data_IF_925524535432
#
_entry.id   IF_925524535432
#
_cell.length_a   1.000
_cell.length_b   1.000
_cell.length_c   1.000
_cell.angle_alpha   90.00
_cell.angle_beta   90.00
_cell.angle_gamma   90.00
#
_symmetry.space_group_name_H-M   'P 1'
#
loop_
_entity.id
_entity.type
_entity.pdbx_description
1 polymer ?
#
# COMPACT_ATOMS: atom_id res chain seq x y z
N UNK A 1 -15.19 -23.21 -11.12
CA UNK A 1 -14.43 -23.56 -9.62
C UNK A 1 -15.81 -23.07 -8.95
N UNK A 2 -16.17 -23.77 -8.22
CA UNK A 2 -17.38 -23.58 -7.38
C UNK A 2 -17.45 -22.18 -6.32
N UNK A 3 -18.11 -21.84 -6.10
CA UNK A 3 -18.40 -20.83 -5.17
C UNK A 3 -17.32 -20.82 -3.94
N UNK A 4 -17.80 -22.13 -3.30
CA UNK A 4 -16.67 -22.40 -1.94
C UNK A 4 -15.08 -22.14 -2.21
N UNK A 5 -15.04 -22.89 -3.28
CA UNK A 5 -13.46 -22.93 -3.98
C UNK A 5 -12.90 -21.59 -4.13
N UNK A 6 -13.73 -20.31 -4.76
CA UNK A 6 -14.16 -19.33 -4.92
C UNK A 6 -13.76 -18.72 -3.99
N UNK A 7 -14.22 -18.28 -2.41
CA UNK A 7 -14.27 -18.09 -1.55
C UNK A 7 -12.88 -18.69 -0.45
N UNK A 8 -12.40 -19.67 -0.62
CA UNK A 8 -11.71 -20.03 -0.13
C UNK A 8 -9.88 -19.69 -0.37
N UNK A 9 -9.82 -19.56 -1.65
CA UNK A 9 -8.87 -18.70 -2.87
C UNK A 9 -8.73 -17.67 -2.27
N UNK A 10 -9.88 -16.44 -2.40
CA UNK A 10 -9.63 -15.30 -2.17
C UNK A 10 -9.24 -15.21 -0.48
N UNK A 11 -9.85 -16.04 0.64
CA UNK A 11 -9.23 -16.17 2.05
C UNK A 11 -7.64 -16.10 2.21
N UNK A 12 -7.37 -17.19 1.49
CA UNK A 12 -6.07 -17.82 1.41
C UNK A 12 -5.18 -16.77 0.82
N UNK A 13 -5.42 -16.02 -0.03
CA UNK A 13 -4.53 -15.11 -0.77
C UNK A 13 -4.68 -13.74 -0.17
N UNK A 14 -5.79 -13.37 0.50
CA UNK A 14 -6.11 -12.22 1.48
C UNK A 14 -5.30 -12.63 2.56
N UNK A 15 -4.77 -13.26 2.74
CA UNK A 15 -4.05 -13.89 4.21
C UNK A 15 -2.81 -13.76 3.95
N UNK A 16 -2.22 -14.83 3.02
CA UNK A 16 -0.95 -14.29 2.41
C UNK A 16 -0.43 -13.05 1.88
N UNK A 17 -1.23 -12.30 1.50
CA UNK A 17 -0.83 -10.75 1.00
C UNK A 17 -0.56 -10.10 2.30
N UNK A 18 -1.61 -9.91 3.57
CA UNK A 18 -1.49 -9.64 4.80
C UNK A 18 -0.79 -10.08 5.47
N UNK A 19 -0.23 -11.24 5.43
CA UNK A 19 1.13 -11.66 5.87
C UNK A 19 2.37 -11.31 5.63
N UNK A 20 2.74 -10.67 3.81
CA UNK A 20 3.86 -10.46 2.80
C UNK A 20 3.68 -8.49 3.82
N UNK A 21 2.66 -8.17 3.43
CA UNK A 21 2.34 -6.67 3.87
C UNK A 21 3.41 -6.21 5.20
N UNK A 22 3.37 -7.27 6.63
CA UNK A 22 3.82 -7.14 7.70
C UNK A 22 5.21 -7.87 7.58
N UNK A 23 5.51 -8.86 7.19
CA UNK A 23 7.09 -9.22 6.74
C UNK A 23 7.80 -8.27 6.10
N UNK A 24 7.29 -7.80 4.77
CA UNK A 24 8.44 -6.68 4.31
C UNK A 24 9.21 -5.81 4.66
N UNK A 25 8.52 -4.87 5.30
CA UNK A 25 9.17 -4.06 5.62
C UNK A 25 9.97 -4.13 7.39
N UNK A 26 9.87 -5.38 7.50
CA UNK A 26 10.88 -6.25 8.71
C UNK A 26 12.37 -6.39 8.39
N UNK A 27 11.82 -6.95 7.13
CA UNK A 27 13.30 -8.28 6.34
C UNK A 27 13.57 -7.46 4.74
N UNK A 28 13.01 -5.92 4.77
CA UNK A 28 14.04 -6.00 3.55
C UNK A 28 14.76 -4.85 3.71
N UNK A 29 15.56 -4.28 2.56
CA UNK A 29 16.55 -3.87 2.39
C UNK A 29 15.93 -2.36 3.03
N UNK A 30 16.17 -0.77 3.66
CA UNK A 30 15.82 0.37 3.87
C UNK A 30 16.48 1.55 3.18
N UNK A 31 16.29 2.19 2.72
CA UNK A 31 16.53 3.39 2.11
C UNK A 31 16.75 4.32 3.15
N UNK A 32 17.70 4.74 3.73
CA UNK A 32 17.66 5.80 5.28
C UNK A 32 18.19 6.98 4.31
N UNK A 33 17.53 7.81 4.47
CA UNK A 33 17.38 9.45 4.18
C UNK A 33 17.05 9.80 5.47
N UNK A 34 17.78 10.53 6.27
CA UNK A 34 17.21 11.24 7.79
C UNK A 34 16.62 12.31 7.34
N UNK A 35 15.44 12.49 7.99
CA UNK A 35 15.19 12.08 9.42
C UNK A 35 14.25 10.69 8.74
N UNK A 36 13.75 10.51 8.17
CA UNK A 36 13.24 9.12 7.32
C UNK A 36 13.46 7.71 6.53
N UNK A 37 13.20 6.51 6.77
CA UNK A 37 13.48 5.71 5.93
C UNK A 37 12.65 4.83 4.74
N UNK A 38 12.65 4.18 3.84
CA UNK A 38 11.83 4.11 2.77
C UNK A 38 12.10 2.33 2.48
N UNK A 39 10.66 1.51 2.69
CA UNK A 39 11.14 0.14 2.70
C UNK A 39 10.68 -0.04 1.40
N UNK A 40 11.83 -0.42 0.62
CA UNK A 40 11.16 -1.22 -1.16
C UNK A 40 9.83 -2.32 -1.13
N UNK A 41 8.88 -2.30 -1.81
CA UNK A 41 7.95 -3.00 -2.13
C UNK A 41 7.29 -2.94 -0.89
N UNK A 42 7.20 -1.98 0.30
CA UNK A 42 6.57 -2.47 0.96
C UNK A 42 4.60 -2.10 1.26
N UNK A 43 4.55 -1.64 -0.21
CA UNK A 43 3.00 -1.54 -0.68
C UNK A 43 2.44 -2.54 -1.36
N UNK A 44 3.54 -2.71 -2.13
CA UNK A 44 3.10 -3.87 -3.23
C UNK A 44 2.10 -5.10 -2.79
N UNK A 45 1.86 -5.81 -1.27
CA UNK A 45 1.03 -6.89 -1.10
C UNK A 45 -0.44 -5.94 -1.05
N UNK A 46 -0.52 -4.63 -0.63
CA UNK A 46 -1.95 -4.06 -0.49
C UNK A 46 -2.27 -3.60 -1.96
N UNK A 47 -1.36 -3.54 -3.21
CA UNK A 47 -1.20 -2.76 -4.28
C UNK A 47 -2.03 -4.37 -5.14
N UNK A 48 -1.48 -5.94 -4.91
CA UNK A 48 -1.68 -6.89 -5.47
C UNK A 48 -3.14 -6.81 -4.82
N UNK A 49 -3.34 -6.74 -3.91
CA UNK A 49 -4.91 -6.39 -3.43
C UNK A 49 -5.57 -5.99 -4.13
N UNK A 50 -5.48 -4.81 -4.65
CA UNK A 50 -6.06 -4.08 -5.21
C UNK A 50 -6.50 -4.12 -6.40
N UNK A 51 -6.02 -5.36 -7.33
CA UNK A 51 -5.78 -5.71 -8.43
C UNK A 51 -6.82 -7.24 -8.43
N UNK A 52 -7.28 -7.79 -7.03
CA UNK A 52 -7.74 -8.60 -7.01
C UNK A 52 -9.31 -8.66 -6.35
N UNK A 53 -9.55 -7.52 -5.78
CA UNK A 53 -10.88 -7.36 -5.04
C UNK A 53 -11.01 -6.08 -4.55
N UNK A 54 -11.75 -4.76 -4.33
CA UNK A 54 -11.61 -3.96 -3.04
C UNK A 54 -11.84 -4.53 -1.84
N UNK A 55 -12.42 -5.75 -1.31
CA UNK A 55 -12.59 -6.37 -0.49
C UNK A 55 -11.44 -6.83 0.32
N UNK A 56 -10.69 -7.44 -0.69
CA UNK A 56 -9.18 -7.80 -0.26
C UNK A 56 -8.18 -6.75 -0.07
N UNK A 57 -8.20 -5.74 -0.88
CA UNK A 57 -7.59 -4.73 -0.62
C UNK A 57 -7.39 -3.90 0.51
N UNK A 58 -8.83 -3.73 1.43
CA UNK A 58 -9.16 -3.43 2.51
C UNK A 58 -8.84 -4.31 3.79
N UNK A 59 -8.98 -5.80 3.18
CA UNK A 59 -8.44 -6.92 4.54
C UNK A 59 -7.10 -6.25 4.77
N UNK A 60 -5.91 -6.73 3.33
CA UNK A 60 -4.81 -6.48 3.24
C UNK A 60 -4.79 -5.31 4.11
N UNK A 61 -4.53 -4.05 4.20
CA UNK A 61 -4.50 -2.58 4.65
C UNK A 61 -4.99 -2.76 6.00
N UNK A 62 -6.39 -3.40 6.52
CA UNK A 62 -6.50 -3.57 7.82
C UNK A 62 -5.59 -4.30 8.87
N UNK A 63 -5.47 -5.17 7.67
CA UNK A 63 -4.51 -6.62 8.23
C UNK A 63 -2.92 -6.15 8.74
N UNK A 64 -2.20 -5.72 8.08
CA UNK A 64 -1.12 -4.76 7.91
C UNK A 64 -0.69 -3.84 9.50
N UNK A 65 -1.72 -3.00 8.70
CA UNK A 65 -2.25 -2.48 10.24
C UNK A 65 -2.20 -2.59 12.09
N UNK A 66 -2.61 -3.88 11.69
CA UNK A 66 -3.22 -4.67 13.10
C UNK A 66 -1.85 -5.10 13.50
N UNK A 67 -0.86 -5.83 12.18
CA UNK A 67 -0.02 -6.45 12.27
C UNK A 67 1.31 -5.92 13.14
N UNK A 68 1.57 -4.37 12.20
CA UNK A 68 2.10 -3.48 12.88
C UNK A 68 2.22 -2.77 14.46
N UNK A 69 0.62 -2.56 14.77
CA UNK A 69 0.49 -2.63 16.00
C UNK A 69 0.50 -3.30 16.92
N UNK A 70 0.84 -4.72 16.65
CA UNK A 70 1.17 -6.11 17.34
C UNK A 70 2.18 -5.82 17.53
N UNK A 71 3.46 -5.74 16.41
CA UNK A 71 4.35 -5.78 16.09
C UNK A 71 5.57 -4.26 17.34
N UNK A 72 4.73 -3.89 18.12
CA UNK A 72 5.19 -2.86 18.86
C UNK A 72 5.89 -1.32 17.89
N UNK A 73 5.68 -1.67 16.55
CA UNK A 73 6.66 -0.14 15.79
C UNK A 73 5.87 1.03 16.60
N UNK A 74 6.70 2.15 16.09
CA UNK A 74 6.52 3.09 16.42
C UNK A 74 5.02 3.92 16.19
N UNK A 75 4.12 4.25 16.75
CA UNK A 75 2.78 4.56 16.65
C UNK A 75 1.85 5.73 15.29
N UNK A 76 3.49 6.31 14.86
CA UNK A 76 3.18 6.98 14.02
C UNK A 76 3.44 6.14 12.60
N UNK A 77 4.25 5.33 12.49
CA UNK A 77 4.33 4.05 11.26
C UNK A 77 2.82 3.19 11.34
N UNK A 78 2.28 2.82 12.53
CA UNK A 78 0.94 2.36 12.52
C UNK A 78 -0.46 3.12 11.91
N UNK A 79 -0.09 4.15 12.43
CA UNK A 79 -1.28 5.20 11.91
C UNK A 79 -1.12 5.29 10.12
N UNK A 80 -0.02 5.61 10.16
CA UNK A 80 0.31 5.48 8.27
C UNK A 80 -0.14 4.50 7.87
N UNK A 81 -0.61 3.27 8.11
CA UNK A 81 -0.61 1.99 7.70
C UNK A 81 -1.57 2.40 7.60
N UNK A 82 -2.42 2.76 8.93
CA UNK A 82 -4.38 2.77 8.69
C UNK A 82 -4.65 3.88 7.34
N UNK A 83 -3.94 4.70 6.95
CA UNK A 83 -4.34 5.30 5.83
C UNK A 83 -4.05 4.89 4.91
N UNK A 84 -3.26 3.55 4.76
CA UNK A 84 -3.51 2.87 3.69
C UNK A 84 -4.68 2.55 3.43
N UNK A 85 -5.84 2.04 4.33
CA UNK A 85 -7.28 1.98 3.76
C UNK A 85 -7.87 2.75 2.63
N UNK A 86 -7.40 4.08 2.65
CA UNK A 86 -7.91 4.92 1.71
C UNK A 86 -7.34 4.87 0.38
N UNK A 87 -6.29 4.93 -0.35
CA UNK A 87 -5.73 4.72 -1.63
C UNK A 87 -6.64 3.28 -1.86
N UNK A 88 -5.94 2.62 -1.17
CA UNK A 88 -6.59 0.47 -1.37
C UNK A 88 -7.53 1.18 -1.47
N UNK A 89 -8.69 1.49 -0.61
CA UNK A 89 -10.64 0.95 -1.05
C UNK A 89 -10.80 2.28 -2.72
N UNK A 90 -10.46 3.42 -2.67
CA UNK A 90 -10.46 4.23 -3.51
C UNK A 90 -9.91 3.77 -4.78
N UNK A 91 -8.49 3.02 -5.12
CA UNK A 91 -7.95 3.20 -6.21
C UNK A 91 -8.40 1.24 -6.40
N UNK A 92 -9.09 0.61 -5.49
CA UNK A 92 -9.19 -0.52 -6.01
C UNK A 92 -10.79 -0.89 -6.84
N UNK A 93 -11.85 0.42 -6.31
CA UNK A 93 -13.33 0.89 -6.30
C UNK A 93 -12.84 1.43 -7.88
N UNK A 94 -11.85 1.97 -8.41
CA UNK A 94 -11.67 2.43 -9.65
C UNK A 94 -11.15 1.70 -10.67
N UNK A 95 -9.99 0.60 -10.22
CA UNK A 95 -9.79 0.14 -10.96
C UNK A 95 -10.50 -1.21 -11.86
N UNK A 96 -11.61 -1.38 -10.76
CA UNK A 96 -12.70 -2.73 -10.91
C UNK A 96 -13.49 -2.31 -12.30
N UNK A 97 -13.59 -0.87 -11.90
CA UNK A 97 -14.60 -0.20 -12.84
C UNK A 97 -14.57 0.14 -14.36
N UNK A 98 -12.62 0.66 -14.08
CA UNK A 98 -12.56 1.20 -15.42
C UNK A 98 -11.03 0.48 -15.04
N UNK A 99 -11.13 -0.86 -16.23
CA UNK A 99 -10.29 -2.22 -16.21
C UNK A 99 -9.14 -1.68 -17.24
N UNK A 100 -9.50 -1.00 -17.56
CA UNK A 100 -8.24 -0.33 -19.27
C UNK A 100 -7.01 0.61 -18.76
N UNK A 101 -7.32 1.23 -17.05
CA UNK A 101 -6.04 1.63 -16.42
C UNK A 101 -5.34 1.06 -16.07
N UNK A 102 -5.75 -0.35 -16.53
CA UNK A 102 -4.59 -1.75 -15.85
C UNK A 102 -2.54 -1.87 -16.90
N UNK A 103 -3.24 -0.93 -18.11
CA UNK A 103 -2.43 -0.93 -18.87
C UNK A 103 -1.92 0.50 -19.55
N UNK A 104 -0.78 0.23 -20.14
CA UNK A 104 0.24 2.01 -20.34
C UNK A 104 0.09 3.11 -19.80
N UNK A 105 -0.65 4.21 -20.66
CA UNK A 105 0.07 5.58 -20.06
C UNK A 105 -1.31 5.38 -18.82
N UNK A 106 -2.43 4.81 -19.33
CA UNK A 106 -3.47 5.07 -18.18
C UNK A 106 -3.51 4.23 -16.93
N UNK A 107 -2.57 3.36 -16.80
CA UNK A 107 -2.14 3.20 -15.66
C UNK A 107 -1.18 4.20 -14.97
N UNK A 108 -0.36 4.89 -15.69
CA UNK A 108 0.39 5.77 -15.06
C UNK A 108 -0.42 6.58 -14.38
N UNK A 109 -1.37 7.17 -15.14
CA UNK A 109 -1.58 8.45 -14.56
C UNK A 109 -2.28 7.73 -13.30
N UNK A 110 -3.10 6.74 -13.49
CA UNK A 110 -3.76 6.02 -12.08
C UNK A 110 -3.04 6.30 -11.42
N UNK A 111 -1.92 5.40 -10.96
CA UNK A 111 -0.74 5.17 -9.95
C UNK A 111 -0.13 6.60 -10.06
N UNK A 112 0.33 7.88 -10.55
CA UNK A 112 -0.06 9.23 -10.05
C UNK A 112 -0.97 9.54 -9.14
N UNK A 113 -1.78 9.23 -9.29
CA UNK A 113 -3.04 9.79 -8.46
C UNK A 113 -3.55 8.89 -7.23
N UNK A 114 -2.91 7.33 -7.44
CA UNK A 114 -3.20 6.51 -6.84
C UNK A 114 -2.21 7.56 -5.32
N UNK A 115 -0.54 7.62 -5.43
CA UNK A 115 0.48 7.66 -5.04
C UNK A 115 0.57 9.25 -4.54
N UNK A 116 -0.34 9.98 -5.12
CA UNK A 116 -0.66 11.33 -4.11
C UNK A 116 -1.76 11.14 -3.66
N UNK A 117 -3.01 10.32 -3.71
CA UNK A 117 -3.60 10.16 -2.36
C UNK A 117 -3.01 9.53 -0.93
N UNK A 118 -2.52 8.64 -1.27
CA UNK A 118 -1.35 7.78 -0.38
C UNK A 118 -0.43 8.74 0.26
N UNK A 119 0.48 9.93 -0.20
CA UNK A 119 1.44 10.55 0.47
C UNK A 119 0.69 11.58 1.54
N UNK A 120 -0.68 12.13 0.72
CA UNK A 120 -1.35 13.06 1.49
C UNK A 120 -2.00 12.53 2.63
N UNK A 121 -2.54 11.44 2.72
CA UNK A 121 -3.05 10.67 3.79
C UNK A 121 -1.51 10.36 4.44
N UNK A 122 -0.66 9.89 4.00
CA UNK A 122 0.53 9.67 4.96
C UNK A 122 1.17 11.42 5.80
N UNK A 123 0.80 12.09 5.19
CA UNK A 123 1.29 13.24 5.67
C UNK A 123 0.59 14.09 6.28
N UNK A 124 -0.64 14.06 6.20
CA UNK A 124 -1.77 14.34 7.15
C UNK A 124 -1.96 14.04 8.32
N UNK A 125 -1.85 12.51 8.38
CA UNK A 125 -1.91 11.86 9.62
C UNK A 125 -0.47 12.25 10.51
N UNK A 126 0.53 12.01 10.23
CA UNK A 126 2.04 12.41 10.78
C UNK A 126 1.65 14.12 11.38
N UNK A 127 1.24 14.68 10.25
CA UNK A 127 0.99 16.20 10.92
C UNK A 127 0.14 16.13 12.01
N UNK A 128 -0.72 15.49 11.80
CA UNK A 128 -1.99 15.35 12.79
C UNK A 128 -1.25 14.76 14.33
N UNK A 129 -0.86 13.83 14.15
CA UNK A 129 -0.21 13.22 15.35
C UNK A 129 1.10 14.37 16.03
N UNK A 130 1.43 14.62 15.09
CA UNK A 130 3.13 15.75 15.72
C UNK A 130 2.02 16.84 16.37
N UNK A 131 1.28 17.71 16.08
CA UNK A 131 0.19 18.83 16.14
C UNK A 131 -0.61 18.65 17.41
N UNK A 132 -1.12 17.22 17.90
CA UNK A 132 -1.45 17.03 18.83
C UNK A 132 -0.78 16.32 19.93
N UNK A 133 0.30 16.30 19.89
CA UNK A 133 1.46 15.93 20.84
C UNK A 133 1.53 14.16 20.96
N UNK A 134 0.60 13.51 19.72
CA UNK A 134 0.65 12.13 20.14
C UNK A 134 1.87 11.13 19.97
N UNK A 135 3.03 12.30 19.13
CA UNK A 135 4.23 11.98 18.47
C UNK A 135 5.39 13.09 19.13
N UNK A 136 5.97 12.84 18.59
CA UNK A 136 7.23 14.00 19.15
C UNK A 136 8.15 13.73 17.69
N UNK A 137 8.64 15.03 17.43
CA UNK A 137 10.16 15.16 16.61
C UNK A 137 11.04 14.56 16.57
N UNK A 138 12.07 13.96 17.71
CA UNK A 138 12.52 13.35 18.28
C UNK A 138 14.01 14.14 17.78
N UNK A 139 14.20 15.45 17.58
CA UNK A 139 15.55 16.19 16.79
C UNK A 139 15.10 16.20 15.36
N UNK A 140 13.85 15.94 14.62
CA UNK A 140 14.10 16.20 13.38
C UNK A 140 13.40 17.40 12.95
N UNK A 141 13.69 17.93 11.96
CA UNK A 141 13.38 19.05 11.66
C UNK A 141 11.55 19.01 10.95
N UNK A 142 10.38 19.85 11.62
CA UNK A 142 9.21 19.23 10.88
C UNK A 142 9.10 19.39 9.41
N UNK A 143 9.55 20.62 9.23
CA UNK A 143 9.59 20.94 7.30
C UNK A 143 10.55 19.86 6.71
N UNK A 144 11.70 19.33 7.05
CA UNK A 144 12.26 18.13 6.40
C UNK A 144 11.93 16.95 6.69
N UNK A 145 10.85 16.79 7.74
CA UNK A 145 10.44 15.85 7.98
C UNK A 145 9.06 15.56 6.78
N UNK A 146 8.49 16.23 6.70
CA UNK A 146 7.30 16.56 5.99
C UNK A 146 8.02 16.38 4.38
N UNK A 147 7.99 17.05 3.66
CA UNK A 147 9.26 17.12 2.41
C UNK A 147 9.30 15.91 2.03
N UNK A 148 10.66 15.28 3.22
CA UNK A 148 11.11 13.58 2.83
C UNK A 148 9.75 12.43 2.77
N UNK A 149 8.86 12.46 3.82
CA UNK A 149 7.63 11.71 3.16
C UNK A 149 6.72 12.17 2.48
N UNK A 150 6.70 13.22 1.79
CA UNK A 150 5.80 13.49 0.90
C UNK A 150 6.32 13.01 -0.47
N UNK A 151 7.83 13.70 -0.81
CA UNK A 151 8.21 13.69 -2.01
C UNK A 151 8.60 11.74 -2.19
N UNK A 152 9.57 11.88 -0.86
CA UNK A 152 10.06 10.11 -1.03
C UNK A 152 8.83 9.15 -0.87
N UNK A 153 7.86 9.27 -0.26
CA UNK A 153 6.16 8.52 -0.03
C UNK A 153 6.24 8.50 -1.39
N UNK A 154 5.93 9.58 -2.15
CA UNK A 154 5.07 9.81 -3.55
C UNK A 154 6.41 8.63 -4.57
N UNK A 155 7.15 9.01 -4.64
CA UNK A 155 8.14 8.25 -5.71
C UNK A 155 8.28 6.77 -5.21
N UNK A 156 8.56 6.33 -3.75
CA UNK A 156 8.22 5.31 -3.35
C UNK A 156 6.75 4.30 -3.81
N UNK A 157 6.00 5.35 -3.45
CA UNK A 157 4.37 4.31 -4.19
C UNK A 157 4.39 4.59 -5.29
N UNK A 158 4.97 5.22 -6.26
CA UNK A 158 5.01 4.88 -7.54
C UNK A 158 6.15 3.71 -8.39
N UNK A 159 6.90 3.46 -7.42
CA UNK A 159 7.66 2.23 -7.46
C UNK A 159 7.10 1.23 -6.95
N UNK A 160 6.07 0.84 -6.18
CA UNK A 160 5.84 -0.28 -5.52
C UNK A 160 4.45 -0.48 -6.80
N UNK A 161 4.15 0.39 -7.15
CA UNK A 161 2.76 -0.30 -7.96
C UNK A 161 2.96 -0.49 -9.34
N UNK A 162 4.44 0.14 -9.85
CA UNK A 162 4.69 -0.79 -11.24
C UNK A 162 5.25 -2.27 -10.79
N UNK A 163 5.97 -2.37 -9.82
CA UNK A 163 6.43 -3.87 -8.70
C UNK A 163 5.02 -4.60 -8.57
N UNK A 164 4.09 -4.33 -8.09
CA UNK A 164 3.02 -4.57 -8.30
C UNK A 164 2.05 -5.18 -9.50
N UNK A 165 2.09 -4.45 -10.20
CA UNK A 165 1.52 -4.47 -11.44
C UNK A 165 2.10 -5.77 -12.45
N UNK A 166 4.13 -5.48 -12.51
CA UNK A 166 5.09 -6.71 -13.18
C UNK A 166 4.74 -7.65 -12.85
N UNK A 167 4.39 -8.07 -11.05
CA UNK A 167 4.43 -9.35 -10.48
C UNK A 167 2.79 -10.02 -10.51
N UNK A 168 1.64 -8.87 -10.71
CA UNK A 168 0.35 -9.55 -11.13
C UNK A 168 0.50 -10.16 -12.30
N UNK A 169 0.90 -9.42 -13.15
CA UNK A 169 1.01 -9.72 -14.71
C UNK A 169 1.66 -11.37 -14.84
N UNK A 170 2.78 -10.93 -14.22
CA UNK A 170 3.78 -12.46 -14.02
C UNK A 170 2.23 -13.63 -13.27
N UNK A 171 2.34 -13.65 -12.42
CA UNK A 171 1.42 -14.20 -11.61
C UNK A 171 0.12 -14.76 -13.14
N UNK A 172 -0.53 -13.97 -13.19
CA UNK A 172 -1.71 -14.09 -14.21
C UNK A 172 -1.67 -14.85 -15.31
N UNK A 173 0.18 -15.32 -15.99
CA UNK A 173 0.19 -16.56 -16.52
C UNK A 173 -0.15 -17.68 -16.16
N UNK A 174 0.22 -18.06 -14.70
CA UNK A 174 -0.75 -19.01 -14.47
C UNK A 174 -1.67 -19.24 -13.74
N UNK A 175 -1.88 -18.29 -13.09
CA UNK A 175 -3.53 -17.95 -12.44
C UNK A 175 -4.23 -16.47 -12.30
N UNK A 176 -5.11 -16.88 -13.52
CA UNK A 176 -5.83 -16.10 -14.22
C UNK A 176 -6.36 -15.05 -13.35
N UNK A 177 -6.09 -13.49 -13.07
CA UNK A 177 -6.53 -12.49 -12.16
C UNK A 177 -8.02 -12.18 -13.10
N UNK A 178 -9.30 -12.08 -12.68
CA UNK A 178 -10.39 -11.70 -12.83
C UNK A 178 -10.37 -10.30 -13.79
N UNK A 179 -9.29 -9.41 -13.20
CA UNK A 179 -9.42 -8.01 -13.57
C UNK A 179 -8.40 -7.59 -14.89
N UNK A 180 -8.32 -8.92 -15.31
CA UNK A 180 -7.06 -8.68 -16.89
C UNK A 180 -8.03 -9.41 -17.78
N UNK A 181 -8.76 -9.71 -17.35
CA UNK A 181 -9.84 -10.67 -18.54
C UNK A 181 -10.44 -9.78 -19.59
N UNK A 182 -10.56 -10.08 -20.64
CA UNK A 182 -11.31 -8.56 -21.70
C UNK A 182 -12.79 -9.04 -21.22
#
# INVERSE_FOLDING_TARGET
MNQTRKRLSMLTTAALLTALAILIPQVMPKIVIPPASFTLASHVPIMIGMLISPVVAVIVAVGSTIGFLISGLPIEITFRAATHVIFALIGSLFIWKHRDYTEGVKFQIFNVVIALIHTLAEVAIVYILLTTGFSHLAGRNLSSLLLILGIGGFIHSLIDFNIAMFIAKAINRVYKFDIFKD
#
